data_IF_317040969031
#
_entry.id   IF_317040969031
#
_cell.length_a   1.000
_cell.length_b   1.000
_cell.length_c   1.000
_cell.angle_alpha   90.00
_cell.angle_beta   90.00
_cell.angle_gamma   90.00
#
_symmetry.space_group_name_H-M   'P 1'
#
loop_
_entity.id
_entity.type
_entity.pdbx_description
1 polymer ?
#
# COMPACT_ATOMS: atom_id res chain seq x y z
N UNK A 1 -6.17 -12.53 19.76
CA UNK A 1 -6.68 -11.54 18.24
C UNK A 1 -6.27 -12.40 17.21
N UNK A 2 -7.30 -12.08 15.92
CA UNK A 2 -7.04 -12.47 14.58
C UNK A 2 -7.57 -11.53 14.06
N UNK A 3 -6.52 -11.86 12.95
CA UNK A 3 -6.37 -10.40 11.96
C UNK A 3 -7.41 -10.85 10.81
N UNK A 4 -8.38 -10.16 10.13
CA UNK A 4 -9.43 -10.51 9.54
C UNK A 4 -9.44 -9.77 8.10
N UNK A 5 -8.92 -8.83 8.01
CA UNK A 5 -8.03 -8.51 6.25
C UNK A 5 -6.96 -7.07 6.58
N UNK A 6 -6.29 -7.52 5.55
CA UNK A 6 -5.17 -6.96 5.34
C UNK A 6 -4.76 -6.16 4.63
N UNK A 7 -4.71 -4.67 3.92
CA UNK A 7 -4.30 -4.16 3.22
C UNK A 7 -2.70 -3.35 2.86
N UNK A 8 -2.30 -3.88 1.26
CA UNK A 8 -1.19 -2.78 1.01
C UNK A 8 -1.35 -1.59 0.47
N UNK A 9 -0.47 -0.91 1.03
CA UNK A 9 -1.47 0.68 0.11
C UNK A 9 0.10 1.24 -0.63
N UNK A 10 -0.32 2.13 -1.79
CA UNK A 10 1.16 2.38 -2.56
C UNK A 10 1.12 3.91 -2.59
N UNK A 11 1.55 4.55 -1.71
CA UNK A 11 0.68 5.80 -1.82
C UNK A 11 2.02 6.93 -3.05
N UNK A 12 1.33 7.69 -3.26
CA UNK A 12 1.71 8.93 -4.33
C UNK A 12 1.18 10.15 -4.53
N UNK A 13 1.81 11.48 -4.86
CA UNK A 13 1.27 12.35 -4.67
C UNK A 13 1.22 12.63 -6.30
N UNK A 14 0.12 13.40 -6.54
CA UNK A 14 -0.30 13.67 -8.05
C UNK A 14 -0.26 15.26 -8.28
N UNK A 15 0.23 16.12 -8.94
CA UNK A 15 0.28 17.45 -9.12
C UNK A 15 -1.15 17.62 -9.96
N UNK A 16 -2.27 18.68 -8.81
CA UNK A 16 -3.41 19.02 -10.15
C UNK A 16 -3.66 20.33 -9.33
N UNK A 17 -2.81 21.36 -10.85
CA UNK A 17 -3.14 22.67 -11.17
C UNK A 17 -2.08 22.99 -9.73
N UNK A 18 -2.61 24.01 -8.86
CA UNK A 18 -1.17 24.26 -7.83
C UNK A 18 -1.59 23.40 -6.63
N UNK A 19 -2.18 22.49 -6.68
CA UNK A 19 -2.28 21.63 -5.86
C UNK A 19 -1.72 19.80 -5.56
N UNK A 20 -1.24 19.75 -4.29
CA UNK A 20 -0.48 18.19 -4.84
C UNK A 20 -2.05 17.09 -3.67
N UNK A 21 -2.54 16.45 -4.63
CA UNK A 21 -3.51 15.44 -4.01
C UNK A 21 -2.69 13.97 -4.02
N UNK A 22 -2.71 13.76 -2.46
CA UNK A 22 -2.42 12.10 -2.44
C UNK A 22 -2.96 11.21 -3.01
N UNK A 23 -2.76 10.14 -3.27
CA UNK A 23 -3.65 9.05 -3.72
C UNK A 23 -2.57 7.85 -3.89
N UNK A 24 -3.51 6.79 -3.16
CA UNK A 24 -3.19 5.91 -3.14
C UNK A 24 -3.72 4.26 -3.82
N UNK A 25 -2.87 3.39 -4.38
CA UNK A 25 -2.92 2.36 -4.62
C UNK A 25 -3.62 0.76 -3.85
N UNK A 26 -4.43 0.26 -3.75
CA UNK A 26 -4.92 -0.26 -2.30
C UNK A 26 -4.79 -2.23 -2.90
N UNK A 27 -4.51 -2.91 -2.36
CA UNK A 27 -3.93 -4.07 -2.64
C UNK A 27 -4.55 -5.16 -1.55
N UNK A 28 -5.66 -6.21 -1.57
CA UNK A 28 -6.00 -6.82 -0.32
C UNK A 28 -4.97 -7.94 -0.32
N UNK A 29 -4.56 -8.45 0.67
CA UNK A 29 -3.39 -9.58 0.58
C UNK A 29 -3.57 -10.28 1.81
N UNK A 30 -3.21 -11.69 1.63
CA UNK A 30 -3.67 -12.46 2.56
C UNK A 30 -3.21 -12.22 3.95
N UNK A 31 -4.15 -12.26 5.28
CA UNK A 31 -4.05 -11.78 6.62
C UNK A 31 -2.92 -12.73 7.09
N UNK A 32 -2.67 -13.69 6.66
CA UNK A 32 -1.19 -13.70 7.24
C UNK A 32 0.28 -13.37 6.77
N UNK A 33 0.13 -13.00 5.57
CA UNK A 33 1.02 -12.03 5.02
C UNK A 33 2.48 -11.10 5.86
N UNK A 34 3.60 -11.67 6.48
CA UNK A 34 4.50 -10.74 6.59
C UNK A 34 4.61 -9.76 5.93
N UNK A 35 5.33 -8.38 7.01
CA UNK A 35 5.03 -7.48 6.67
C UNK A 35 6.66 -7.17 5.75
N UNK A 36 7.78 -8.19 5.91
CA UNK A 36 9.03 -8.00 4.84
C UNK A 36 8.54 -8.53 3.72
N UNK A 37 7.52 -9.33 3.07
CA UNK A 37 7.38 -9.98 2.11
C UNK A 37 6.37 -9.18 1.32
N UNK A 38 5.50 -8.52 2.49
CA UNK A 38 4.93 -7.28 1.59
C UNK A 38 5.78 -6.08 1.13
N UNK A 39 6.74 -5.66 1.71
CA UNK A 39 7.31 -4.75 1.41
C UNK A 39 8.34 -5.40 0.14
N UNK A 40 9.02 -6.32 -0.33
CA UNK A 40 9.32 -7.09 -1.18
C UNK A 40 8.48 -6.62 -2.48
N UNK A 41 6.94 -7.03 -2.14
CA UNK A 41 6.22 -7.18 -3.33
C UNK A 41 5.84 -5.52 -3.63
N UNK A 42 5.86 -4.24 -2.90
CA UNK A 42 5.09 -3.15 -2.87
C UNK A 42 6.37 -2.69 -3.52
N UNK A 43 7.56 -3.01 -3.31
CA UNK A 43 8.92 -2.59 -4.23
C UNK A 43 8.68 -2.97 -5.74
N UNK A 44 8.48 -4.40 -6.01
CA UNK A 44 8.10 -4.87 -7.21
C UNK A 44 6.90 -4.02 -7.80
N UNK A 45 5.85 -3.84 -7.26
CA UNK A 45 4.67 -3.57 -7.93
C UNK A 45 5.25 -1.72 -8.17
N UNK A 46 5.70 -1.20 -7.68
CA UNK A 46 6.55 0.47 -7.43
C UNK A 46 6.92 0.66 -8.81
N UNK A 47 8.02 -0.80 -9.26
CA UNK A 47 8.67 -0.77 -10.13
C UNK A 47 7.59 -0.81 -11.64
N UNK A 48 6.76 -1.71 -11.29
CA UNK A 48 5.73 -1.63 -12.47
C UNK A 48 4.69 -0.52 -12.64
N UNK A 49 4.46 0.20 -11.83
CA UNK A 49 3.79 1.66 -11.64
C UNK A 49 4.20 2.81 -12.32
N UNK A 50 3.73 3.53 -13.17
CA UNK A 50 4.47 4.82 -13.66
C UNK A 50 4.26 6.12 -12.92
N UNK A 51 4.15 5.78 -11.52
CA UNK A 51 3.77 6.74 -10.72
C UNK A 51 4.77 6.68 -9.86
N UNK A 52 5.51 7.63 -9.22
CA UNK A 52 6.42 8.09 -8.07
C UNK A 52 6.11 7.58 -6.66
N UNK A 53 6.09 6.52 -6.52
CA UNK A 53 5.67 5.59 -5.24
C UNK A 53 6.30 6.56 -3.85
N UNK A 54 5.75 7.19 -3.15
CA UNK A 54 6.53 7.54 -2.08
C UNK A 54 6.66 7.01 -1.11
N UNK A 55 5.60 5.90 -0.27
CA UNK A 55 5.35 4.89 0.43
C UNK A 55 4.58 3.87 0.16
N UNK A 56 4.89 3.09 1.12
CA UNK A 56 4.38 1.90 0.72
C UNK A 56 3.93 1.40 2.44
N UNK A 57 2.38 1.29 2.71
CA UNK A 57 1.74 1.43 4.00
C UNK A 57 1.14 -0.14 4.20
N UNK A 58 0.88 -0.58 4.96
CA UNK A 58 -0.44 -1.70 5.55
C UNK A 58 -1.18 -1.38 6.44
N UNK A 59 -2.28 -1.75 6.26
CA UNK A 59 -3.74 -1.47 7.08
C UNK A 59 -4.05 -2.79 7.52
N UNK A 60 -4.18 -2.90 8.70
CA UNK A 60 -4.45 -4.57 9.65
C UNK A 60 -5.80 -3.99 10.02
N UNK A 61 -6.88 -4.57 9.91
CA UNK A 61 -8.17 -5.06 10.59
C UNK A 61 -8.02 -5.97 11.34
N UNK A 62 -8.17 -5.94 13.01
CA UNK A 62 -8.23 -7.50 13.74
C UNK A 62 -9.49 -7.49 14.54
N UNK A 63 -9.78 -8.31 14.77
CA UNK A 63 -10.70 -9.33 15.76
C UNK A 63 -10.24 -9.12 17.30
N UNK A 64 -10.80 -8.46 18.35
CA UNK A 64 -10.88 -8.72 19.71
C UNK A 64 -11.48 -10.02 19.76
#
# INVERSE_FOLDING_TARGET
MKILRKVLHLNYTEPKGDKHIIKSYNFEVAPNAEDTALKEVGEELKKLIAKNIEDIVTSTKESL
#
